data_IF_187614450627
#
_entry.id   IF_187614450627
#
_cell.length_a   1.000
_cell.length_b   1.000
_cell.length_c   1.000
_cell.angle_alpha   90.00
_cell.angle_beta   90.00
_cell.angle_gamma   90.00
#
_symmetry.space_group_name_H-M   'P 1'
#
loop_
_entity.id
_entity.type
_entity.pdbx_description
1 polymer ?
#
# COMPACT_ATOMS: atom_id res chain seq x y z
N UNK A 1 6.93 -21.09 -5.84
CA UNK A 1 8.81 -20.87 -5.02
C UNK A 1 8.88 -19.50 -5.84
N UNK A 2 9.36 -18.70 -5.08
CA UNK A 2 9.99 -16.94 -5.25
C UNK A 2 11.16 -17.45 -4.10
N UNK A 3 11.90 -15.95 -4.24
CA UNK A 3 12.49 -15.59 -3.56
C UNK A 3 12.27 -13.93 -2.11
N UNK A 4 12.33 -14.74 -1.40
CA UNK A 4 11.84 -13.77 -0.60
C UNK A 4 13.06 -12.19 -0.79
N UNK A 5 12.39 -11.33 -0.31
CA UNK A 5 13.60 -9.88 -1.23
C UNK A 5 14.13 -9.62 0.55
N UNK A 6 13.62 -10.23 1.49
CA UNK A 6 13.96 -9.70 2.82
C UNK A 6 15.01 -10.03 3.33
N UNK A 7 14.73 -11.54 3.28
CA UNK A 7 15.81 -12.93 3.82
C UNK A 7 16.72 -13.36 2.89
N UNK A 8 16.73 -12.86 1.26
CA UNK A 8 17.28 -13.82 0.12
C UNK A 8 16.68 -15.22 0.22
N UNK A 9 16.20 -16.01 1.46
CA UNK A 9 15.61 -16.65 1.16
C UNK A 9 14.77 -17.71 -0.26
N UNK A 10 14.97 -18.63 -0.78
CA UNK A 10 14.18 -19.42 -1.79
C UNK A 10 12.68 -20.31 -1.00
N UNK A 11 11.68 -19.74 -1.00
CA UNK A 11 10.62 -19.94 -0.47
C UNK A 11 9.84 -21.22 -1.24
N UNK A 12 9.41 -22.20 -0.85
CA UNK A 12 8.93 -23.71 -1.83
C UNK A 12 7.71 -23.44 -2.27
N UNK A 13 7.46 -24.64 -3.13
CA UNK A 13 6.03 -24.45 -3.71
C UNK A 13 4.73 -24.40 -2.54
N UNK A 14 3.91 -23.67 -2.67
CA UNK A 14 2.56 -23.33 -1.72
C UNK A 14 2.66 -22.86 -0.78
N UNK A 15 4.27 -22.08 -0.23
CA UNK A 15 4.31 -21.02 0.37
C UNK A 15 3.48 -19.54 -0.30
N UNK A 16 2.67 -18.94 0.87
CA UNK A 16 2.24 -17.77 0.14
C UNK A 16 3.60 -16.58 0.40
N UNK A 17 2.94 -15.62 -0.52
CA UNK A 17 3.95 -14.46 -0.44
C UNK A 17 3.22 -13.74 -0.13
N UNK A 18 3.66 -12.38 0.60
CA UNK A 18 3.02 -11.24 1.22
C UNK A 18 3.96 -10.17 1.06
N UNK A 19 2.68 -9.29 0.37
CA UNK A 19 3.69 -7.61 0.35
C UNK A 19 3.84 -6.98 1.52
N UNK A 20 4.79 -6.04 1.54
CA UNK A 20 5.45 -5.81 2.89
C UNK A 20 6.05 -4.31 2.16
N UNK A 21 5.07 -3.38 2.77
CA UNK A 21 5.91 -1.99 2.55
C UNK A 21 6.94 -1.83 3.36
N UNK A 22 8.10 -0.90 2.95
CA UNK A 22 9.39 -0.84 3.44
C UNK A 22 9.75 0.24 3.78
N UNK A 23 8.96 0.94 2.91
CA UNK A 23 9.06 2.74 2.83
C UNK A 23 7.63 3.54 2.47
N UNK A 24 7.58 4.32 3.24
CA UNK A 24 6.57 5.43 2.92
C UNK A 24 7.19 6.51 2.48
N UNK A 25 6.08 7.61 1.63
CA UNK A 25 6.41 8.87 1.82
C UNK A 25 5.49 9.73 1.71
N UNK A 26 5.42 10.68 2.05
CA UNK A 26 4.54 12.56 1.82
C UNK A 26 4.07 12.48 1.14
N UNK A 27 3.18 12.21 0.32
CA UNK A 27 2.62 12.86 -1.15
C UNK A 27 1.98 14.04 -0.97
N UNK A 28 1.57 15.08 -1.61
CA UNK A 28 0.65 15.89 -1.94
C UNK A 28 -0.02 15.62 -3.39
N UNK A 29 -1.29 16.02 -3.43
CA UNK A 29 -2.26 15.33 -4.41
C UNK A 29 -2.96 16.57 -5.02
N UNK A 30 -2.55 17.26 -6.18
CA UNK A 30 -3.45 18.60 -6.22
C UNK A 30 -4.80 18.01 -6.77
N UNK A 31 -5.83 19.33 -6.46
CA UNK A 31 -7.08 19.06 -6.84
C UNK A 31 -7.28 18.78 -9.01
N UNK A 32 -8.37 17.91 -8.73
CA UNK A 32 -8.72 17.17 -10.26
C UNK A 32 -9.83 17.27 -10.74
N UNK A 33 -10.61 18.39 -11.44
CA UNK A 33 -11.68 18.44 -11.88
C UNK A 33 -12.67 17.33 -12.72
N UNK A 34 -13.42 17.12 -12.17
CA UNK A 34 -14.39 15.67 -13.44
C UNK A 34 -13.75 14.40 -12.79
N UNK A 35 -12.91 14.27 -11.86
CA UNK A 35 -12.25 13.11 -11.99
C UNK A 35 -13.15 11.75 -11.66
N UNK A 36 -14.14 12.01 -10.76
CA UNK A 36 -14.68 11.32 -10.93
C UNK A 36 -16.62 11.62 -11.66
N UNK A 37 -16.92 10.38 -11.82
CA UNK A 37 -17.90 9.92 -12.44
C UNK A 37 -18.83 8.82 -11.97
N UNK A 38 -20.19 9.01 -12.03
CA UNK A 38 -21.43 8.33 -11.62
C UNK A 38 -22.28 8.59 -12.89
N UNK A 39 -23.03 6.98 -13.05
CA UNK A 39 -24.21 7.31 -13.71
C UNK A 39 -25.46 7.66 -13.03
N UNK A 40 -26.49 8.51 -13.37
CA UNK A 40 -27.82 8.73 -12.88
C UNK A 40 -28.74 8.71 -13.93
N UNK A 41 -29.31 7.77 -13.78
CA UNK A 41 -30.74 6.91 -14.55
C UNK A 41 -29.70 6.88 -15.96
N UNK A 42 -30.19 7.82 -17.22
CA UNK A 42 -29.44 8.11 -18.18
C UNK A 42 -28.62 9.15 -18.31
N UNK A 43 -28.59 9.82 -17.27
CA UNK A 43 -27.38 11.26 -17.10
C UNK A 43 -26.06 10.74 -16.73
N UNK A 44 -25.09 11.60 -17.36
CA UNK A 44 -24.02 11.43 -16.57
C UNK A 44 -23.17 12.06 -15.83
N UNK A 45 -23.37 12.15 -14.04
CA UNK A 45 -22.77 12.82 -13.51
C UNK A 45 -21.14 12.98 -13.10
N UNK A 46 -20.68 14.19 -13.03
CA UNK A 46 -18.78 14.22 -13.02
C UNK A 46 -18.94 14.91 -11.45
N UNK A 47 -17.92 14.54 -10.53
CA UNK A 47 -17.57 15.56 -9.60
C UNK A 47 -16.23 15.70 -9.64
N UNK A 48 -15.82 16.92 -9.34
CA UNK A 48 -14.28 17.14 -8.73
C UNK A 48 -13.74 16.23 -7.67
N UNK A 49 -12.37 15.99 -7.55
CA UNK A 49 -11.65 15.21 -6.66
C UNK A 49 -10.90 16.88 -5.86
N UNK A 50 -10.70 17.01 -4.67
CA UNK A 50 -9.96 17.75 -4.10
C UNK A 50 -8.94 18.02 -4.14
N UNK A 51 -8.15 16.60 -3.81
CA UNK A 51 -6.92 16.59 -3.64
C UNK A 51 -6.92 16.58 -2.32
N UNK A 52 -5.71 16.87 -1.59
CA UNK A 52 -5.08 16.76 -0.56
C UNK A 52 -3.84 15.92 0.20
N UNK A 53 -3.20 15.90 1.02
CA UNK A 53 -1.78 15.49 1.62
C UNK A 53 -2.28 14.17 1.62
N UNK A 54 -1.52 13.11 1.70
CA UNK A 54 -1.70 11.74 2.00
C UNK A 54 0.19 11.15 2.58
N UNK A 55 0.16 9.84 2.04
CA UNK A 55 1.52 8.43 2.21
C UNK A 55 0.93 7.59 0.51
N UNK A 56 1.85 7.81 0.33
CA UNK A 56 2.51 6.30 -0.70
C UNK A 56 2.87 5.66 -0.15
N UNK A 57 3.42 4.47 -0.95
CA UNK A 57 4.04 2.99 -0.75
C UNK A 57 5.25 3.25 -1.41
N UNK A 58 6.59 4.04 -1.73
CA UNK A 58 7.19 4.43 -1.79
C UNK A 58 8.36 2.79 -2.01
N UNK A 59 8.38 2.05 -1.32
CA UNK A 59 8.99 0.96 -1.55
C UNK A 59 8.14 -0.41 -0.95
N UNK A 60 7.94 -1.58 -1.83
CA UNK A 60 7.07 -2.85 -1.07
C UNK A 60 8.42 -3.42 -1.24
N UNK A 61 8.20 -5.02 -0.98
CA UNK A 61 8.81 -6.25 -0.90
C UNK A 61 7.67 -7.43 -0.49
N UNK A 62 8.72 -8.28 -1.65
CA UNK A 62 7.84 -9.54 -1.68
C UNK A 62 8.33 -10.16 -0.36
N UNK A 63 7.88 -10.62 0.49
CA UNK A 63 8.18 -11.18 1.63
C UNK A 63 7.79 -12.78 1.96
N UNK A 64 8.30 -13.76 2.88
CA UNK A 64 7.85 -14.94 3.32
C UNK A 64 7.43 -14.69 4.20
N UNK A 65 6.16 -15.62 4.64
CA UNK A 65 5.15 -15.15 5.72
C UNK A 65 6.01 -14.69 7.29
N UNK A 66 7.51 -15.65 7.45
CA UNK A 66 7.92 -15.50 8.51
C UNK A 66 8.48 -13.69 8.90
N UNK A 67 8.77 -13.07 8.17
CA UNK A 67 9.41 -11.77 7.86
C UNK A 67 8.08 -11.23 7.40
N UNK A 68 6.98 -11.24 6.86
CA UNK A 68 6.02 -10.42 6.60
C UNK A 68 5.20 -10.51 8.30
N UNK A 69 5.35 -11.22 8.93
CA UNK A 69 5.03 -11.15 10.24
C UNK A 69 5.66 -10.07 10.90
N UNK A 70 6.96 -10.18 11.27
CA UNK A 70 8.13 -9.88 12.19
C UNK A 70 7.86 -7.92 11.62
N UNK A 71 7.73 -7.56 10.06
CA UNK A 71 7.49 -6.46 9.94
C UNK A 71 6.11 -5.73 10.26
N UNK A 72 4.91 -7.02 10.33
CA UNK A 72 3.35 -6.40 10.45
C UNK A 72 3.80 -5.46 12.35
N UNK A 73 4.45 -6.62 12.92
CA UNK A 73 4.84 -6.86 14.43
C UNK A 73 5.64 -4.94 14.72
N UNK A 74 7.04 -4.58 13.67
CA UNK A 74 7.41 -3.56 13.77
C UNK A 74 6.08 -2.13 13.68
N UNK A 75 5.37 -2.35 12.39
CA UNK A 75 5.13 -1.15 11.67
C UNK A 75 3.51 -1.26 13.38
N UNK A 76 3.29 -2.17 13.60
CA UNK A 76 2.27 -1.94 14.91
C UNK A 76 2.73 -0.91 15.93
N UNK A 77 4.15 -1.29 16.27
CA UNK A 77 4.72 -0.67 17.70
C UNK A 77 5.37 0.90 17.09
N UNK A 78 5.74 0.89 15.84
CA UNK A 78 5.81 2.39 15.07
C UNK A 78 4.77 3.12 15.26
N UNK A 79 3.46 2.52 14.75
CA UNK A 79 2.13 3.81 14.62
C UNK A 79 1.72 3.37 16.17
N UNK A 80 2.28 2.91 17.44
CA UNK A 80 1.68 2.90 18.68
C UNK A 80 2.57 4.06 19.35
N UNK A 81 3.64 4.21 19.31
CA UNK A 81 4.33 5.32 20.12
C UNK A 81 4.29 6.86 19.54
N UNK A 82 4.48 6.91 17.82
CA UNK A 82 3.82 8.24 17.58
C UNK A 82 2.03 8.80 18.05
N UNK A 83 1.58 7.77 19.16
CA UNK A 83 0.48 8.30 19.84
C UNK A 83 0.50 9.09 20.86
#
# INVERSE_FOLDING_TARGET
>A
MYRCQICNVVAPAGTSAERVVLKTRAAEYPSRPKAQHHRVGRKMKYSDDPGGAGYEIAKEALACPACAAEHREKALEEDSDEL
#
